data_IF_689573323470
#
_entry.id   IF_689573323470
#
_cell.length_a   1.000
_cell.length_b   1.000
_cell.length_c   1.000
_cell.angle_alpha   90.00
_cell.angle_beta   90.00
_cell.angle_gamma   90.00
#
_symmetry.space_group_name_H-M   'P 1'
#
loop_
_entity.id
_entity.type
_entity.pdbx_description
1 polymer ?
#
# COMPACT_ATOMS: atom_id res chain seq x y z
N UNK A 1 -9.09 22.56 -0.12
CA UNK A 1 -8.73 22.09 0.55
C UNK A 1 -9.05 20.84 1.88
N UNK A 2 -8.66 19.77 0.89
CA UNK A 2 -9.50 18.38 1.73
C UNK A 2 -8.71 17.82 3.11
N UNK A 3 -8.97 17.26 3.66
CA UNK A 3 -8.68 16.28 4.90
C UNK A 3 -8.60 15.25 5.28
N UNK A 4 -7.97 13.90 5.44
CA UNK A 4 -8.03 13.28 5.65
C UNK A 4 -9.18 12.28 6.33
N UNK A 5 -9.51 13.07 7.63
CA UNK A 5 -10.78 12.02 8.08
C UNK A 5 -11.72 12.59 7.47
N UNK A 6 -12.06 13.41 5.82
CA UNK A 6 -12.94 13.65 5.47
C UNK A 6 -13.17 12.81 4.03
N UNK A 7 -12.34 11.75 4.16
CA UNK A 7 -12.22 11.38 2.70
C UNK A 7 -12.66 9.83 3.53
N UNK A 8 -13.88 9.37 2.67
CA UNK A 8 -14.58 7.60 2.56
C UNK A 8 -13.32 6.92 2.47
N UNK A 9 -13.26 5.61 3.69
CA UNK A 9 -13.09 4.42 3.24
C UNK A 9 -13.05 3.35 2.73
N UNK A 10 -12.46 2.96 1.92
CA UNK A 10 -13.18 1.46 0.85
C UNK A 10 -12.14 0.80 1.29
N UNK A 11 -13.18 -0.70 1.12
CA UNK A 11 -12.56 -2.25 0.73
C UNK A 11 -11.79 -2.57 -0.46
N UNK A 12 -10.84 -2.25 -0.81
CA UNK A 12 -9.92 -2.43 -1.73
C UNK A 12 -9.82 -4.25 -2.58
N UNK A 13 -9.15 -4.48 -1.63
CA UNK A 13 -8.99 -6.04 -1.20
C UNK A 13 -9.39 -6.39 0.56
N UNK A 14 -9.87 -7.66 0.40
CA UNK A 14 -10.27 -8.04 1.96
C UNK A 14 -9.09 -7.98 2.64
N UNK A 15 -9.86 -6.82 3.71
CA UNK A 15 -8.65 -6.79 4.84
C UNK A 15 -8.40 -5.26 4.75
N UNK A 16 -7.77 -4.76 3.39
CA UNK A 16 -7.30 -3.51 3.04
C UNK A 16 -8.07 -2.46 2.85
N UNK A 17 -8.31 -1.63 3.70
CA UNK A 17 -9.27 -0.37 4.04
C UNK A 17 -8.32 1.17 3.45
N UNK A 18 -8.58 1.80 2.28
CA UNK A 18 -8.13 2.57 1.39
C UNK A 18 -8.65 3.59 1.50
N UNK A 19 -8.02 4.96 2.15
CA UNK A 19 -8.40 6.54 1.54
C UNK A 19 -7.40 6.56 0.29
N UNK A 20 -8.11 7.05 -0.66
CA UNK A 20 -7.90 7.25 -2.12
C UNK A 20 -7.56 8.68 -2.08
N UNK A 21 -6.51 9.36 -2.57
CA UNK A 21 -6.55 10.61 -3.19
C UNK A 21 -5.77 10.68 -4.59
N UNK A 22 -6.39 10.86 -5.67
CA UNK A 22 -5.68 10.88 -7.34
C UNK A 22 -5.33 12.30 -7.59
N UNK A 23 -4.11 12.04 -7.85
CA UNK A 23 -3.99 13.84 -9.03
C UNK A 23 -4.03 13.64 -10.21
N UNK A 24 -2.89 14.12 -10.78
CA UNK A 24 -2.81 14.24 -12.64
C UNK A 24 -1.84 13.13 -12.96
N UNK A 25 -0.47 12.62 -11.72
CA UNK A 25 0.22 11.56 -12.14
C UNK A 25 0.58 11.22 -11.24
N UNK A 26 -0.04 10.95 -9.85
CA UNK A 26 -0.31 9.86 -9.01
C UNK A 26 -1.06 9.70 -8.45
N UNK A 27 -0.71 8.63 -7.73
CA UNK A 27 -1.77 8.41 -6.41
C UNK A 27 -1.36 8.13 -4.94
N UNK A 28 -2.26 8.29 -4.04
CA UNK A 28 -1.61 8.35 -2.84
C UNK A 28 -2.61 7.66 -1.85
N UNK A 29 -2.74 6.47 -1.69
CA UNK A 29 -3.40 5.74 -0.42
C UNK A 29 -2.52 5.66 1.03
N UNK A 30 -3.77 5.99 1.89
CA UNK A 30 -3.92 5.66 3.16
C UNK A 30 -4.41 4.76 3.59
N UNK A 31 -3.70 3.27 4.04
CA UNK A 31 -4.29 1.81 4.01
C UNK A 31 -4.40 2.15 5.64
N UNK A 32 -5.62 1.21 6.26
CA UNK A 32 -5.86 0.63 7.47
C UNK A 32 -5.27 -0.80 7.04
N UNK A 33 -5.04 -1.89 7.50
CA UNK A 33 -5.05 -2.84 7.19
C UNK A 33 -5.11 -4.02 8.15
N UNK A 34 -5.91 -5.42 8.05
CA UNK A 34 -6.46 -5.89 9.05
C UNK A 34 -5.40 -6.89 9.25
N UNK A 35 -4.67 -7.38 10.66
CA UNK A 35 -4.22 -8.24 10.72
C UNK A 35 -4.48 -9.59 9.88
N UNK A 36 -3.36 -10.08 9.45
CA UNK A 36 -2.87 -11.64 8.85
C UNK A 36 -3.88 -11.38 7.10
N UNK A 37 -4.24 -10.18 6.96
CA UNK A 37 -4.30 -9.94 5.21
C UNK A 37 -3.77 -9.83 4.85
N UNK A 38 -3.62 -10.25 3.88
CA UNK A 38 -2.78 -10.85 2.31
C UNK A 38 -3.08 -10.14 1.09
N UNK A 39 -1.89 -9.57 0.51
CA UNK A 39 -2.19 -9.21 -1.06
C UNK A 39 -1.13 -10.48 -1.42
N UNK A 40 -1.86 -11.12 -2.42
CA UNK A 40 -0.88 -12.07 -3.39
C UNK A 40 -0.20 -11.62 -4.38
N UNK A 41 0.76 -12.38 -4.99
CA UNK A 41 2.11 -11.61 -5.55
C UNK A 41 1.12 -11.23 -6.80
N UNK A 42 1.72 -10.18 -7.19
CA UNK A 42 1.70 -8.85 -8.10
C UNK A 42 2.75 -8.32 -9.01
N UNK A 43 1.95 -8.01 -10.10
CA UNK A 43 2.75 -7.20 -10.54
C UNK A 43 2.27 -5.47 -11.51
N UNK A 44 2.73 -4.72 -11.83
CA UNK A 44 2.21 -3.60 -12.27
C UNK A 44 3.25 -2.56 -12.80
N UNK A 45 2.59 -1.51 -13.33
CA UNK A 45 3.39 -0.45 -14.35
C UNK A 45 3.65 0.46 -13.44
N UNK A 46 3.25 0.94 -12.43
CA UNK A 46 3.55 1.55 -11.20
C UNK A 46 4.37 1.62 -10.38
N UNK A 47 5.54 2.47 -10.34
CA UNK A 47 6.01 2.69 -9.34
C UNK A 47 5.54 2.80 -7.91
N UNK A 48 5.70 2.37 -7.24
CA UNK A 48 5.48 2.44 -5.97
C UNK A 48 6.48 2.93 -5.01
N UNK A 49 5.92 3.41 -3.87
CA UNK A 49 6.48 3.25 -2.35
C UNK A 49 5.94 3.21 -1.37
N UNK A 50 6.00 2.49 -0.89
CA UNK A 50 5.51 1.76 0.51
C UNK A 50 5.88 2.76 2.08
N UNK A 51 5.46 3.06 3.00
CA UNK A 51 5.74 3.36 4.40
C UNK A 51 4.69 2.82 4.90
N UNK A 52 5.89 1.98 6.20
CA UNK A 52 4.55 1.69 7.52
C UNK A 52 4.55 2.53 7.97
N UNK A 53 3.38 3.33 8.76
CA UNK A 53 2.76 4.31 9.78
C UNK A 53 2.97 3.25 10.93
N UNK A 54 2.16 2.37 11.34
CA UNK A 54 2.06 1.78 12.29
C UNK A 54 1.81 0.20 12.08
N UNK A 55 2.53 -0.91 12.96
CA UNK A 55 2.11 -2.12 13.16
C UNK A 55 3.19 -2.71 12.46
N UNK A 56 3.13 -4.11 12.34
CA UNK A 56 4.55 -4.77 11.80
C UNK A 56 4.30 -5.62 9.80
N UNK A 57 4.76 -5.41 8.57
CA UNK A 57 4.25 -5.71 7.46
C UNK A 57 5.01 -6.85 6.94
N UNK A 58 4.82 -7.91 6.28
CA UNK A 58 5.84 -8.28 5.62
C UNK A 58 5.62 -8.46 4.63
N UNK A 59 7.12 -7.92 3.30
CA UNK A 59 6.70 -7.86 2.12
C UNK A 59 7.62 -8.87 1.28
N UNK A 60 7.51 -9.00 0.71
CA UNK A 60 8.19 -10.21 -0.31
C UNK A 60 8.39 -9.39 -1.42
N UNK A 61 9.89 -9.62 -2.53
CA UNK A 61 10.06 -8.43 -2.91
C UNK A 61 10.74 -9.13 -4.16
N UNK A 62 10.71 -9.54 -5.41
CA UNK A 62 11.27 -10.18 -6.31
C UNK A 62 11.99 -11.74 -5.72
N UNK A 63 10.98 -11.94 -4.62
CA UNK A 63 11.09 -13.24 -3.99
C UNK A 63 11.88 -13.00 -2.46
N UNK A 64 12.42 -12.25 -2.42
CA UNK A 64 13.13 -11.92 -1.38
C UNK A 64 12.01 -10.98 -0.22
N UNK A 65 11.87 -11.60 1.45
CA UNK A 65 11.17 -11.44 2.07
C UNK A 65 11.63 -10.71 3.45
N UNK A 66 11.54 -9.64 3.58
CA UNK A 66 11.96 -8.64 5.27
C UNK A 66 10.63 -8.21 5.63
N UNK A 67 10.92 -7.91 7.34
CA UNK A 67 9.82 -7.56 8.13
C UNK A 67 9.55 -5.87 8.11
N UNK A 68 8.86 -4.91 7.83
CA UNK A 68 8.96 -3.70 7.98
C UNK A 68 7.86 -3.06 8.74
N UNK A 69 8.82 -2.27 9.72
CA UNK A 69 8.42 -1.70 10.70
C UNK A 69 7.96 0.04 10.95
N UNK A 70 7.33 0.45 12.03
CA UNK A 70 6.76 1.45 11.76
C UNK A 70 8.07 2.47 11.37
N UNK A 71 8.09 3.61 10.02
CA UNK A 71 8.95 4.45 9.89
C UNK A 71 10.10 3.90 8.70
N UNK A 72 9.74 2.60 8.37
CA UNK A 72 10.20 1.97 7.18
C UNK A 72 9.69 2.05 5.65
N UNK A 73 10.56 2.74 4.57
CA UNK A 73 10.07 2.89 3.21
C UNK A 73 10.88 2.28 2.58
N UNK A 74 10.19 1.61 1.43
CA UNK A 74 10.63 0.88 0.56
C UNK A 74 10.13 1.44 -0.95
N UNK A 75 11.01 1.41 -1.76
CA UNK A 75 10.81 1.49 -3.34
C UNK A 75 10.15 0.10 -3.82
N UNK A 76 9.43 -0.11 -4.88
CA UNK A 76 8.86 -0.68 -5.29
C UNK A 76 8.85 -0.84 -6.79
N UNK A 77 9.91 -0.80 -7.33
CA UNK A 77 9.99 -0.89 -9.04
C UNK A 77 9.01 -1.20 -10.13
N UNK A 78 8.88 -0.11 -11.23
CA UNK A 78 7.69 -0.88 -11.97
C UNK A 78 7.92 -2.27 -12.24
N UNK A 79 6.78 -3.51 -12.62
CA UNK A 79 6.77 -4.36 -13.25
C UNK A 79 7.54 -5.17 -12.44
N UNK A 80 7.92 -4.64 -11.09
CA UNK A 80 8.45 -6.03 -9.62
C UNK A 80 7.36 -6.68 -9.13
N UNK A 81 7.65 -8.31 -9.21
CA UNK A 81 6.51 -8.66 -8.60
C UNK A 81 6.69 -8.70 -7.22
N UNK A 82 5.73 -8.89 -6.26
CA UNK A 82 5.27 -8.29 -4.93
C UNK A 82 4.06 -8.81 -4.67
N UNK A 83 4.42 -9.35 -2.98
CA UNK A 83 3.68 -9.66 -1.95
C UNK A 83 3.50 -9.19 -0.91
N UNK A 84 2.38 -9.23 0.06
CA UNK A 84 2.62 -8.65 1.08
C UNK A 84 1.73 -9.64 2.37
N UNK A 85 1.82 -9.51 3.57
CA UNK A 85 1.11 -9.62 4.76
C UNK A 85 1.07 -9.04 5.51
N UNK A 86 -0.01 -7.83 6.50
CA UNK A 86 0.06 -7.63 7.55
C UNK A 86 0.42 -8.63 8.72
N UNK A 87 1.55 -8.61 9.83
CA UNK A 87 1.58 -9.64 10.74
C UNK A 87 0.99 -8.75 11.73
N UNK A 88 0.46 -8.16 12.14
CA UNK A 88 -0.70 -7.05 13.13
C UNK A 88 -1.09 -6.23 12.42
N UNK A 89 -2.25 -5.46 12.75
CA UNK A 89 -2.59 -4.28 12.27
C UNK A 89 -2.10 -3.52 12.08
N UNK A 90 -2.16 -3.31 10.92
CA UNK A 90 -1.60 -2.18 10.30
C UNK A 90 -2.20 -0.85 9.47
N UNK A 91 -1.26 0.36 9.82
CA UNK A 91 -1.66 1.63 9.12
C UNK A 91 -0.02 1.78 7.87
N UNK A 92 -0.51 1.87 6.72
CA UNK A 92 0.62 2.15 5.75
C UNK A 92 0.09 3.16 4.92
N UNK A 93 1.43 3.79 3.85
CA UNK A 93 0.59 4.83 3.37
C UNK A 93 1.63 4.36 2.05
N UNK A 94 1.17 4.52 0.73
CA UNK A 94 1.70 4.42 -0.80
C UNK A 94 1.54 4.97 -1.51
N UNK A 95 2.45 5.63 -2.37
CA UNK A 95 2.61 6.51 -3.47
C UNK A 95 2.42 5.75 -4.61
N UNK A 96 1.69 6.17 -5.77
CA UNK A 96 1.96 5.52 -7.15
C UNK A 96 2.03 6.41 -8.26
N UNK A 97 2.86 5.87 -9.24
CA UNK A 97 3.31 6.51 -10.16
C UNK A 97 3.26 5.99 -11.27
N UNK A 98 2.42 5.98 -12.36
CA UNK A 98 1.68 6.92 -12.89
C UNK A 98 0.14 6.78 -11.98
N UNK A 99 -0.93 7.47 -12.19
CA UNK A 99 -2.06 7.27 -11.39
C UNK A 99 -2.59 6.14 -11.17
N UNK A 100 -3.00 5.25 -10.37
CA UNK A 100 -3.96 4.28 -10.03
C UNK A 100 -5.34 3.77 -10.28
N UNK A 101 -4.99 3.71 -11.68
CA UNK A 101 -6.54 3.82 -12.15
C UNK A 101 -7.54 3.57 -11.82
N UNK A 102 -7.46 1.48 -11.72
CA UNK A 102 -8.00 1.08 -11.31
C UNK A 102 -8.65 0.80 -9.72
N UNK A 103 -8.46 1.62 -9.03
CA UNK A 103 -8.42 2.26 -7.59
C UNK A 103 -9.27 3.52 -7.83
N UNK A 104 -9.60 3.72 -8.57
CA UNK A 104 -10.99 5.03 -9.11
C UNK A 104 -12.18 4.11 -8.37
#
# INVERSE_FOLDING_TARGET
MMNLSEIKSKEIMPGYHGKLVHGESMSWVFWDVDQDAEVPEHFHIHEQIMHVVEGTFELTLDGKTDTYHPGDVVIIPSNMPHRGKALTKCKLMDIFSPVRDEYR
#
